data_IF_751640590825
#
_entry.id   IF_751640590825
#
_cell.length_a   1.000
_cell.length_b   1.000
_cell.length_c   1.000
_cell.angle_alpha   90.00
_cell.angle_beta   90.00
_cell.angle_gamma   90.00
#
_symmetry.space_group_name_H-M   'P 1'
#
loop_
_entity.id
_entity.type
_entity.pdbx_description
1 polymer ?
#
# COMPACT_ATOMS: atom_id res chain seq x y z
N UNK A 1 22.42 -10.27 23.31
CA UNK A 1 21.77 -8.44 22.02
C UNK A 1 21.05 -9.15 21.50
N UNK A 2 19.65 -9.25 21.43
CA UNK A 2 18.70 -9.49 20.99
C UNK A 2 18.13 -8.56 19.59
N UNK A 3 18.29 -8.22 18.57
CA UNK A 3 18.59 -7.45 17.27
C UNK A 3 16.65 -7.54 17.12
N UNK A 4 15.84 -8.88 17.41
CA UNK A 4 14.68 -8.66 17.05
C UNK A 4 13.84 -7.66 17.78
N UNK A 5 13.91 -6.99 18.53
CA UNK A 5 13.22 -6.22 19.18
C UNK A 5 12.91 -4.80 19.04
N UNK A 6 13.25 -4.87 18.05
CA UNK A 6 13.41 -3.29 17.68
C UNK A 6 12.30 -2.65 16.31
N UNK A 7 10.92 -3.25 16.40
CA UNK A 7 10.35 -3.56 15.26
C UNK A 7 8.99 -2.69 16.15
N UNK A 8 8.79 -2.31 16.95
CA UNK A 8 7.51 -2.30 17.95
C UNK A 8 7.00 -0.57 17.72
N UNK A 9 7.48 0.25 16.88
CA UNK A 9 6.78 1.36 16.59
C UNK A 9 6.19 2.09 15.51
N UNK A 10 5.83 0.70 14.42
CA UNK A 10 5.43 1.43 13.10
C UNK A 10 4.47 0.15 12.66
N UNK A 11 4.23 -0.54 13.33
CA UNK A 11 3.03 -1.71 12.82
C UNK A 11 3.57 -3.10 11.80
N UNK A 12 3.26 -4.14 11.72
CA UNK A 12 3.45 -5.17 10.52
C UNK A 12 3.54 -4.33 9.28
N UNK A 13 3.58 -4.83 8.63
CA UNK A 13 3.47 -5.16 6.91
C UNK A 13 2.03 -4.90 6.52
N UNK A 14 1.46 -5.71 7.52
CA UNK A 14 -0.32 -6.56 7.32
C UNK A 14 -1.08 -4.80 7.84
N UNK A 15 -0.70 -4.62 9.13
CA UNK A 15 -1.38 -3.14 9.35
C UNK A 15 -1.10 -2.05 8.96
N UNK A 16 0.06 -1.91 8.57
CA UNK A 16 0.26 -0.70 7.42
C UNK A 16 -0.29 -0.63 6.29
N UNK A 17 -0.30 -1.85 5.49
CA UNK A 17 -0.95 -2.03 4.43
C UNK A 17 -2.74 -1.24 4.63
N UNK A 18 -2.96 -2.51 5.73
CA UNK A 18 -4.51 -2.35 6.39
C UNK A 18 -5.04 -0.84 6.44
N UNK A 19 -4.15 0.18 6.97
CA UNK A 19 -3.80 1.40 7.50
C UNK A 19 -4.56 2.28 6.09
N UNK A 20 -3.12 2.04 5.19
CA UNK A 20 -3.50 2.70 4.54
C UNK A 20 -4.22 2.66 3.10
N UNK A 21 -4.58 1.26 3.25
CA UNK A 21 -6.08 1.04 2.04
C UNK A 21 -7.30 1.54 3.12
N UNK A 22 -7.69 1.34 4.16
CA UNK A 22 -8.85 1.99 4.66
C UNK A 22 -8.72 3.48 4.39
N UNK A 23 -7.51 4.25 4.62
CA UNK A 23 -7.25 5.81 4.45
C UNK A 23 -7.61 6.51 3.21
N UNK A 24 -7.35 5.57 2.02
CA UNK A 24 -7.58 5.56 0.93
C UNK A 24 -8.61 5.78 0.60
N UNK A 25 -9.56 4.46 0.63
CA UNK A 25 -11.11 4.07 0.70
C UNK A 25 -11.77 4.81 1.41
N UNK A 26 -11.34 5.72 2.26
CA UNK A 26 -12.31 6.79 2.87
C UNK A 26 -12.47 8.08 2.15
N UNK A 27 -10.71 8.57 1.63
CA UNK A 27 -10.58 9.46 1.18
C UNK A 27 -11.52 9.58 -0.36
N UNK A 28 -11.31 8.43 -1.41
CA UNK A 28 -12.01 7.68 -2.51
C UNK A 28 -13.50 8.12 -2.57
N UNK A 29 -14.06 7.60 -1.40
CA UNK A 29 -15.42 7.56 -0.79
C UNK A 29 -15.67 8.87 -0.42
N UNK A 30 -15.42 9.54 -0.12
CA UNK A 30 -15.32 10.82 0.10
C UNK A 30 -15.16 11.97 -1.24
N UNK A 31 -14.50 12.02 -2.32
CA UNK A 31 -13.93 12.62 -3.25
C UNK A 31 -15.70 11.72 -4.42
N UNK A 32 -15.73 10.98 -4.47
CA UNK A 32 -17.34 10.15 -5.42
C UNK A 32 -18.41 10.78 -4.65
N UNK A 33 -18.91 11.20 -2.99
CA UNK A 33 -19.69 11.66 -2.52
C UNK A 33 -19.82 12.73 -3.09
N UNK A 34 -18.84 13.34 -3.10
CA UNK A 34 -18.38 15.22 -3.21
C UNK A 34 -18.49 15.70 -5.17
N UNK A 35 -18.81 14.31 -5.56
CA UNK A 35 -18.77 14.42 -7.31
C UNK A 35 -17.38 15.09 -7.96
N UNK A 36 -16.31 14.79 -7.39
CA UNK A 36 -14.79 15.01 -7.59
C UNK A 36 -14.68 14.16 -8.86
N UNK A 37 -14.77 12.50 -8.74
CA UNK A 37 -14.36 11.55 -9.28
C UNK A 37 -15.47 10.66 -9.49
N UNK A 38 -15.50 9.94 -10.53
CA UNK A 38 -16.60 8.62 -10.97
C UNK A 38 -16.13 7.72 -9.47
N UNK A 39 -17.13 6.36 -9.63
CA UNK A 39 -17.29 5.62 -8.79
C UNK A 39 -16.04 4.20 -8.86
N UNK A 40 -16.06 4.32 -10.92
CA UNK A 40 -15.30 3.64 -11.54
C UNK A 40 -13.77 3.77 -11.28
N UNK A 41 -13.39 5.41 -11.42
CA UNK A 41 -12.68 6.10 -10.94
C UNK A 41 -11.65 5.89 -9.73
N UNK A 42 -12.61 6.13 -8.76
CA UNK A 42 -12.16 5.59 -6.87
C UNK A 42 -11.50 4.02 -7.43
N UNK A 43 -12.29 2.70 -7.41
CA UNK A 43 -12.24 1.88 -7.68
C UNK A 43 -10.57 1.74 -8.39
N UNK A 44 -10.60 2.26 -9.48
CA UNK A 44 -9.08 2.17 -10.55
C UNK A 44 -8.05 2.82 -9.69
N UNK A 45 -8.51 3.41 -8.70
CA UNK A 45 -7.42 4.10 -7.97
C UNK A 45 -7.12 3.06 -6.48
N UNK A 46 -8.13 2.39 -5.66
CA UNK A 46 -8.30 1.18 -4.82
C UNK A 46 -7.24 -0.09 -5.20
N UNK A 47 -7.33 -0.35 -6.78
CA UNK A 47 -6.89 -1.56 -6.88
C UNK A 47 -5.50 -1.70 -6.56
N UNK A 48 -4.50 -0.70 -6.81
CA UNK A 48 -3.15 -0.93 -6.42
C UNK A 48 -2.87 -1.35 -4.86
N UNK A 49 -3.92 -0.31 -4.09
CA UNK A 49 -3.78 -0.47 -2.49
C UNK A 49 -4.57 -1.89 -2.36
N UNK A 50 -5.09 -2.47 -3.02
CA UNK A 50 -6.50 -3.19 -2.41
C UNK A 50 -5.11 -4.88 -2.90
N UNK A 51 -4.28 -4.24 -3.77
CA UNK A 51 -3.44 -6.01 -4.13
C UNK A 51 -2.09 -5.55 -3.39
N UNK A 52 -1.99 -4.69 -2.66
CA UNK A 52 -1.24 -4.76 -1.22
C UNK A 52 -0.97 -4.61 -0.43
N UNK A 53 -2.16 -4.56 0.37
CA UNK A 53 -2.92 -5.05 1.07
C UNK A 53 -3.38 -6.85 1.01
N UNK A 54 -4.03 -7.47 0.18
CA UNK A 54 -3.86 -8.89 0.21
C UNK A 54 -2.41 -9.44 0.49
N UNK A 55 -1.64 -8.74 -0.29
CA UNK A 55 -0.10 -9.65 -0.37
C UNK A 55 0.93 -9.07 0.64
N UNK A 56 -0.06 -8.28 1.85
CA UNK A 56 0.90 -7.99 3.31
C UNK A 56 0.38 -9.27 4.02
N UNK A 57 -0.86 -9.58 3.53
CA UNK A 57 -1.70 -10.58 4.54
C UNK A 57 -2.85 -9.71 5.40
N UNK A 58 -2.94 -8.59 4.62
CA UNK A 58 -4.10 -7.59 5.57
C UNK A 58 -6.22 -8.18 5.56
N UNK A 59 -5.89 -9.25 6.58
CA UNK A 59 -6.84 -10.05 6.82
C UNK A 59 -8.56 -8.81 7.24
N UNK A 60 -8.93 -7.90 6.18
CA UNK A 60 -9.78 -7.18 6.54
C UNK A 60 -11.11 -7.61 5.61
N UNK A 61 -12.03 -7.49 6.60
CA UNK A 61 -13.51 -8.13 6.23
C UNK A 61 -13.86 -7.28 5.07
N UNK A 62 -12.89 -6.11 4.30
CA UNK A 62 -13.82 -5.66 3.61
C UNK A 62 -13.09 -6.26 1.78
N UNK A 63 -12.20 -6.93 2.06
CA UNK A 63 -11.41 -7.91 1.32
C UNK A 63 -12.33 -8.83 1.35
N UNK A 64 -12.91 -9.87 2.32
CA UNK A 64 -13.55 -10.60 2.23
C UNK A 64 -13.66 -11.67 0.85
N UNK A 65 -14.41 -10.96 -0.18
CA UNK A 65 -15.34 -11.02 -1.60
C UNK A 65 -14.00 -11.36 -1.97
N UNK A 66 -13.26 -10.49 -2.16
CA UNK A 66 -11.79 -10.57 -3.11
C UNK A 66 -11.09 -11.70 -2.82
N UNK A 67 -10.85 -12.04 -1.67
CA UNK A 67 -10.08 -13.38 -1.18
C UNK A 67 -11.41 -14.27 -1.33
N UNK A 68 -12.24 -14.80 -1.06
CA UNK A 68 -13.06 -15.94 -0.88
C UNK A 68 -13.37 -16.42 -2.44
N UNK A 69 -12.78 -15.87 -3.31
CA UNK A 69 -13.14 -16.04 -4.91
C UNK A 69 -12.12 -17.33 -5.55
N UNK A 70 -10.68 -17.42 -4.61
CA UNK A 70 -9.50 -18.37 -4.56
C UNK A 70 -8.69 -18.49 -3.25
N UNK A 71 -9.63 -18.64 -2.29
CA UNK A 71 -8.95 -18.89 -0.68
C UNK A 71 -9.45 -19.73 -0.36
N UNK A 72 -8.11 -20.43 0.18
CA UNK A 72 -8.38 -21.75 1.03
C UNK A 72 -8.39 -21.12 2.37
N UNK A 73 -9.26 -21.19 3.41
CA UNK A 73 -10.37 -21.01 4.12
C UNK A 73 -8.51 -20.49 5.26
N UNK A 74 -7.71 -21.35 5.25
CA UNK A 74 -6.99 -21.86 6.06
C UNK A 74 -6.31 -20.15 5.77
N UNK A 75 -5.95 -19.62 5.15
CA UNK A 75 -5.24 -18.36 4.74
C UNK A 75 -3.97 -18.08 4.39
N UNK A 76 -3.40 -19.14 4.84
CA UNK A 76 -1.89 -19.20 4.64
C UNK A 76 -1.01 -19.65 3.75
N UNK A 77 -1.53 -19.95 2.08
CA UNK A 77 -0.53 -19.66 1.18
C UNK A 77 -0.08 -18.55 0.69
N UNK A 78 0.97 -17.76 0.41
CA UNK A 78 1.43 -16.81 -0.37
C UNK A 78 1.81 -16.96 -1.87
N UNK A 79 1.27 -18.03 -1.74
CA UNK A 79 0.85 -18.34 -3.39
C UNK A 79 -0.08 -17.87 -4.13
N UNK A 80 -1.59 -18.23 -3.30
CA UNK A 80 -2.56 -17.51 -3.52
C UNK A 80 -3.30 -16.04 -3.48
N UNK A 81 -2.35 -15.78 -2.45
CA UNK A 81 -2.20 -13.93 -2.45
C UNK A 81 -1.73 -13.49 -3.46
N UNK A 82 -0.28 -14.22 -3.82
CA UNK A 82 0.33 -13.52 -4.80
C UNK A 82 -0.69 -13.51 -6.27
N UNK A 83 -1.44 -14.75 -6.44
CA UNK A 83 -2.47 -14.78 -8.10
C UNK A 83 -3.10 -13.93 -7.99
N UNK A 84 -3.66 -13.95 -7.15
CA UNK A 84 -4.95 -12.83 -6.51
C UNK A 84 -4.58 -11.19 -6.65
N UNK A 85 -3.69 -10.92 -6.01
CA UNK A 85 -3.19 -9.52 -6.19
C UNK A 85 -2.87 -9.41 -7.74
N UNK A 86 -1.96 -9.90 -8.66
CA UNK A 86 -1.72 -9.87 -9.89
C UNK A 86 -3.30 -9.35 -10.74
N UNK A 87 -4.38 -10.54 -10.08
CA UNK A 87 -5.39 -9.87 -10.99
C UNK A 87 -5.82 -8.58 -10.32
N UNK A 88 -6.12 -8.13 -9.74
CA UNK A 88 -6.62 -7.35 -8.94
C UNK A 88 -5.69 -6.07 -9.07
N UNK A 89 -4.64 -6.08 -9.23
CA UNK A 89 -3.63 -5.17 -10.24
C UNK A 89 -2.17 -5.65 -10.65
N UNK A 90 -1.80 -5.55 -11.81
CA UNK A 90 -0.82 -5.67 -11.71
C UNK A 90 0.64 -5.72 -11.34
N UNK A 91 1.60 -6.01 -11.13
CA UNK A 91 2.71 -5.89 -10.37
C UNK A 91 3.55 -4.47 -10.37
N UNK A 92 3.63 -4.05 -11.78
CA UNK A 92 4.47 -2.91 -12.37
C UNK A 92 3.31 -1.59 -11.88
N UNK A 93 2.04 -1.59 -11.91
CA UNK A 93 1.57 -0.49 -11.44
C UNK A 93 1.36 -0.38 -9.87
N UNK A 94 1.12 -1.86 -9.12
CA UNK A 94 0.93 -1.43 -7.92
C UNK A 94 2.30 -1.08 -7.06
N UNK A 95 3.39 -1.80 -7.69
CA UNK A 95 5.12 -0.81 -7.13
C UNK A 95 5.48 0.92 -7.23
N UNK A 96 4.85 0.84 -8.25
CA UNK A 96 4.77 2.45 -9.04
C UNK A 96 4.14 3.39 -8.59
N UNK A 97 2.93 3.15 -7.92
CA UNK A 97 1.80 3.40 -6.54
C UNK A 97 2.71 3.66 -5.25
N UNK A 98 3.13 2.50 -4.64
CA UNK A 98 3.93 2.30 -3.63
C UNK A 98 4.35 3.19 -3.27
N UNK A 99 5.35 3.27 -4.45
CA UNK A 99 7.04 4.20 -4.42
C UNK A 99 6.32 5.87 -4.40
N UNK A 100 5.64 6.20 -5.21
CA UNK A 100 4.71 7.27 -5.20
C UNK A 100 4.63 8.10 -4.02
N UNK A 101 3.33 6.76 -3.15
CA UNK A 101 2.97 7.29 -1.81
C UNK A 101 3.96 7.46 -1.32
N UNK A 102 5.05 6.57 -1.09
CA UNK A 102 5.70 6.75 0.17
C UNK A 102 6.66 8.17 -0.27
N UNK A 103 7.30 8.43 -1.44
CA UNK A 103 8.01 9.71 -2.04
C UNK A 103 7.10 11.02 -1.82
N UNK A 104 5.76 11.21 -1.53
CA UNK A 104 4.69 12.13 -1.41
C UNK A 104 4.93 12.05 0.55
N UNK A 105 4.80 11.06 1.20
CA UNK A 105 4.74 10.91 2.14
C UNK A 105 6.04 11.23 3.11
N UNK A 106 7.12 11.06 2.23
CA UNK A 106 8.55 11.89 2.68
C UNK A 106 8.31 13.60 2.55
N UNK A 107 7.81 13.75 1.25
CA UNK A 107 7.67 15.27 1.49
C UNK A 107 6.86 15.91 1.91
N UNK A 108 6.24 15.22 2.26
CA UNK A 108 4.97 15.71 3.12
C UNK A 108 5.37 15.93 4.99
N UNK A 109 6.23 14.76 4.94
CA UNK A 109 6.78 14.62 6.08
C UNK A 109 8.04 16.12 6.40
N UNK A 110 8.64 16.30 5.75
CA UNK A 110 9.25 17.23 5.49
C UNK A 110 8.87 18.78 5.62
N UNK A 111 7.51 19.14 5.78
CA UNK A 111 6.62 20.06 5.92
C UNK A 111 5.72 19.73 7.28
N UNK A 112 5.09 18.56 7.20
CA UNK A 112 4.87 18.69 8.82
C UNK A 112 4.83 17.49 9.64
N UNK A 113 5.39 17.36 10.88
CA UNK A 113 5.66 16.20 11.91
C UNK A 113 5.08 15.23 11.82
N UNK A 114 3.12 15.10 11.80
CA UNK A 114 2.49 14.69 11.84
C UNK A 114 2.57 13.64 10.51
N UNK A 115 2.99 13.75 9.64
CA UNK A 115 3.45 12.89 8.56
C UNK A 115 4.28 11.66 8.47
N UNK A 116 5.41 12.14 9.53
CA UNK A 116 6.64 11.49 9.91
C UNK A 116 6.61 9.97 9.93
N UNK A 117 5.49 9.87 10.81
CA UNK A 117 4.88 8.41 11.38
C UNK A 117 4.82 7.51 9.80
N UNK A 118 3.54 8.18 9.07
CA UNK A 118 3.04 7.72 8.10
C UNK A 118 4.29 7.14 7.00
N UNK A 119 5.59 8.09 6.70
CA UNK A 119 6.07 8.59 5.94
C UNK A 119 6.90 6.67 6.04
N UNK A 120 7.14 6.84 7.69
CA UNK A 120 8.15 5.85 7.98
C UNK A 120 7.65 4.22 7.73
N UNK A 121 6.00 4.35 7.90
CA UNK A 121 5.25 3.22 7.46
C UNK A 121 4.97 3.01 6.08
N UNK A 122 4.82 3.78 5.08
CA UNK A 122 5.42 3.41 3.94
C UNK A 122 6.85 3.27 3.01
N UNK A 123 7.67 3.78 4.04
CA UNK A 123 8.91 3.46 3.90
C UNK A 123 9.22 1.95 4.53
N UNK A 124 8.39 1.19 5.84
CA UNK A 124 8.43 -0.24 5.94
C UNK A 124 7.84 -0.67 5.00
N UNK A 125 6.85 -0.48 4.33
CA UNK A 125 6.10 -1.22 3.51
C UNK A 125 6.52 -1.63 1.85
N UNK A 126 7.47 -0.78 1.76
CA UNK A 126 8.28 -0.50 0.97
C UNK A 126 9.63 -1.45 0.95
N UNK A 127 10.27 -1.47 2.02
CA UNK A 127 11.57 -2.56 2.56
C UNK A 127 11.09 -3.49 2.72
N UNK A 128 9.78 -4.19 2.93
CA UNK A 128 9.10 -5.47 3.32
C UNK A 128 8.84 -6.25 1.73
N UNK A 129 8.63 -5.37 0.67
CA UNK A 129 8.73 -6.18 -0.48
C UNK A 129 9.85 -5.96 -1.20
N UNK A 130 11.02 -4.90 -0.94
CA UNK A 130 12.17 -5.21 -1.79
C UNK A 130 13.04 -6.62 -1.19
N UNK A 131 12.73 -6.54 0.27
CA UNK A 131 13.57 -7.76 0.89
C UNK A 131 12.57 -8.90 0.49
N UNK A 132 11.67 -9.42 -0.38
CA UNK A 132 10.89 -10.43 -0.59
C UNK A 132 12.18 -11.83 -1.17
N UNK A 133 11.98 -12.85 -0.76
CA UNK A 133 13.18 -13.53 -1.22
C UNK A 133 12.33 -14.45 -2.75
N UNK A 134 11.26 -14.05 -2.81
CA UNK A 134 10.37 -14.52 -4.24
C UNK A 134 11.66 -13.98 -5.59
N UNK A 135 12.18 -12.75 -5.28
CA UNK A 135 13.33 -12.27 -6.08
C UNK A 135 12.93 -11.20 -7.07
N UNK A 136 13.45 -9.79 -6.63
CA UNK A 136 13.09 -8.88 -7.88
C UNK A 136 11.71 -7.91 -8.02
N UNK A 137 11.77 -7.66 -6.72
CA UNK A 137 10.87 -6.22 -6.58
C UNK A 137 11.52 -5.68 -6.25
N UNK A 138 12.26 -4.84 -7.40
CA UNK A 138 13.19 -3.80 -7.55
C UNK A 138 11.85 -2.46 -7.48
N UNK A 139 11.55 -1.92 -6.39
CA UNK A 139 11.13 -0.74 -5.88
C UNK A 139 12.37 0.35 -6.25
N UNK A 140 12.13 1.59 -7.33
CA UNK A 140 12.58 2.18 -7.40
C UNK A 140 13.27 2.79 -6.08
N UNK A 141 14.65 3.46 -5.82
CA UNK A 141 15.38 4.39 -4.86
C UNK A 141 14.21 5.52 -5.19
N UNK A 142 14.28 6.13 -3.36
CA UNK A 142 13.69 7.35 -3.46
C UNK A 142 14.20 8.61 -4.56
N UNK A 143 12.78 8.77 -5.39
CA UNK A 143 12.83 10.08 -6.62
C UNK A 143 12.60 10.80 -6.12
N UNK A 144 12.88 12.25 -5.98
CA UNK A 144 11.61 13.30 -5.48
C UNK A 144 11.00 13.50 -6.66
N UNK A 145 10.00 14.14 -6.46
CA UNK A 145 8.65 14.50 -7.60
C UNK A 145 9.37 15.85 -8.33
N UNK A 146 9.16 15.78 -9.34
CA UNK A 146 9.75 16.63 -10.35
C UNK A 146 9.55 18.53 -9.75
N UNK A 147 9.98 19.39 -9.87
CA UNK A 147 9.43 20.31 -9.75
C UNK A 147 8.55 21.11 -9.67
N UNK A 148 7.68 20.56 -11.17
CA UNK A 148 6.04 21.44 -11.45
C UNK A 148 5.28 20.36 -10.94
N UNK A 149 5.13 19.48 -10.52
CA UNK A 149 4.25 18.42 -9.67
C UNK A 149 4.15 18.79 -8.06
N UNK A 150 5.22 19.76 -7.06
CA UNK A 150 5.26 20.00 -6.15
C UNK A 150 4.15 21.00 -6.01
N UNK A 151 3.91 21.55 -6.97
CA UNK A 151 2.92 22.97 -6.90
C UNK A 151 1.49 22.69 -7.07
N UNK A 152 0.83 21.45 -7.65
CA UNK A 152 -0.44 21.25 -7.87
C UNK A 152 -1.11 20.04 -6.70
N UNK A 153 -0.84 20.19 -5.75
CA UNK A 153 -1.21 19.24 -4.27
C UNK A 153 -1.37 20.28 -3.20
#
# INVERSE_FOLDING_TARGET
MNIYAQVAEGGSAAEIAAREYRLRRKTAQQQVAANRITPARAEALLRPWTAIAVLSGADLPELADVLARDFDPQGRDRTTRLLVARDICPRAKWIAELANARDRGIEAAERNTENVERARGLQALARHFACDPAGKHHLPGYQPLPSSERQAA
#
